data_IF_195224679868
#
_entry.id   IF_195224679868
#
_cell.length_a   1.000
_cell.length_b   1.000
_cell.length_c   1.000
_cell.angle_alpha   90.00
_cell.angle_beta   90.00
_cell.angle_gamma   90.00
#
_symmetry.space_group_name_H-M   'P 1'
#
loop_
_entity.id
_entity.type
_entity.pdbx_description
1 polymer ?
#
# COMPACT_ATOMS: atom_id res chain seq x y z
N UNK A 1 -9.59 19.50 6.33
CA UNK A 1 -10.20 18.37 5.60
C UNK A 1 -11.03 18.88 4.52
N UNK A 2 -11.00 17.98 3.04
CA UNK A 2 -11.60 18.32 2.17
C UNK A 2 -12.79 17.81 2.26
N UNK A 3 -14.07 18.07 1.24
CA UNK A 3 -14.94 17.05 0.86
C UNK A 3 -14.63 16.24 0.09
N UNK A 4 -13.73 15.68 -0.24
CA UNK A 4 -13.33 15.02 -1.43
C UNK A 4 -13.33 13.40 -1.74
N UNK A 5 -12.95 12.69 -2.10
CA UNK A 5 -12.88 10.69 -1.84
C UNK A 5 -11.46 10.84 -2.44
N UNK A 6 -10.49 10.29 -1.82
CA UNK A 6 -9.36 9.38 -2.34
C UNK A 6 -9.27 8.49 -2.86
N UNK A 7 -9.14 8.03 -4.36
CA UNK A 7 -8.98 6.81 -4.73
C UNK A 7 -7.41 6.51 -5.30
N UNK A 8 -6.99 4.92 -4.89
CA UNK A 8 -6.04 4.16 -5.13
C UNK A 8 -5.95 2.77 -5.33
N UNK A 9 -6.74 2.60 -6.08
CA UNK A 9 -7.00 1.01 -7.07
C UNK A 9 -6.02 0.09 -6.37
N UNK A 10 -4.43 0.37 -6.95
CA UNK A 10 -3.77 -0.34 -6.53
C UNK A 10 -2.94 -0.48 -5.52
N UNK A 11 -3.26 0.70 -4.44
CA UNK A 11 -3.16 -0.16 -3.25
C UNK A 11 -4.49 0.27 -2.56
N UNK A 12 -5.72 -0.40 -3.21
CA UNK A 12 -7.22 -1.00 -2.58
C UNK A 12 -6.89 -3.15 -2.05
N UNK A 13 -7.69 -3.12 -0.97
CA UNK A 13 -8.23 -4.35 -1.03
C UNK A 13 -9.05 -4.83 -2.61
N UNK A 14 -9.02 -5.96 -2.83
CA UNK A 14 -9.83 -6.66 -3.91
C UNK A 14 -10.68 -7.57 -3.07
N UNK A 15 -11.57 -6.85 -2.13
CA UNK A 15 -12.78 -7.81 -1.62
C UNK A 15 -14.28 -8.08 -2.06
N UNK A 16 -13.87 -7.50 -3.17
CA UNK A 16 -15.55 -7.43 -4.21
C UNK A 16 -15.66 -8.73 -4.26
N UNK A 17 -16.60 -9.68 -4.68
CA UNK A 17 -16.99 -10.97 -5.01
C UNK A 17 -16.63 -10.86 -6.72
N UNK A 18 -16.21 -12.39 -6.95
CA UNK A 18 -15.58 -12.64 -8.31
C UNK A 18 -16.38 -11.83 -9.31
N UNK A 19 -16.03 -11.21 -10.22
CA UNK A 19 -16.51 -10.26 -11.52
C UNK A 19 -15.81 -10.99 -12.89
N UNK A 20 -16.47 -10.44 -13.76
CA UNK A 20 -15.19 -10.49 -15.09
C UNK A 20 -15.12 -9.13 -15.09
N UNK A 21 -13.31 -9.18 -14.71
CA UNK A 21 -12.43 -7.52 -14.89
C UNK A 21 -11.89 -7.44 -15.88
N UNK A 22 -11.66 -8.37 -16.71
CA UNK A 22 -11.56 -8.01 -18.44
C UNK A 22 -12.25 -9.05 -19.36
N UNK A 23 -12.55 -8.71 -20.30
CA UNK A 23 -13.34 -10.01 -21.16
C UNK A 23 -12.24 -11.73 -21.09
N UNK A 24 -13.23 -12.44 -21.00
CA UNK A 24 -12.61 -13.68 -20.30
C UNK A 24 -12.16 -13.97 -19.07
N UNK A 25 -11.79 -13.00 -18.28
CA UNK A 25 -10.91 -13.29 -16.93
C UNK A 25 -11.39 -12.67 -16.07
N UNK A 26 -12.23 -13.73 -15.10
CA UNK A 26 -12.74 -14.09 -13.85
C UNK A 26 -12.14 -13.31 -12.43
N UNK A 27 -12.04 -11.88 -11.81
CA UNK A 27 -11.35 -11.64 -11.05
C UNK A 27 -12.37 -11.59 -10.06
N UNK A 28 -11.27 -10.70 -8.36
CA UNK A 28 -11.84 -9.61 -7.45
C UNK A 28 -11.43 -8.17 -8.42
N UNK A 29 -12.28 -7.55 -8.44
CA UNK A 29 -11.84 -6.45 -8.20
C UNK A 29 -11.89 -5.45 -6.93
N UNK A 30 -10.98 -4.28 -7.23
CA UNK A 30 -10.57 -3.32 -5.82
C UNK A 30 -11.96 -2.61 -5.29
N UNK A 31 -12.80 -3.74 -4.84
CA UNK A 31 -13.95 -3.06 -4.18
C UNK A 31 -14.19 -3.39 -2.90
N UNK A 32 -15.04 -1.96 -1.93
CA UNK A 32 -14.72 -0.93 -2.01
C UNK A 32 -13.42 -0.30 -2.12
N UNK A 33 -13.13 0.72 -2.66
CA UNK A 33 -11.60 1.54 -2.66
C UNK A 33 -11.39 2.01 -1.63
N UNK A 34 -10.69 1.00 -0.37
CA UNK A 34 -10.30 1.35 0.68
C UNK A 34 -9.08 1.17 0.51
N UNK A 35 -8.33 2.16 0.79
CA UNK A 35 -6.46 2.46 0.74
C UNK A 35 -5.98 2.24 1.50
N UNK A 36 -5.12 1.01 1.46
CA UNK A 36 -4.36 0.19 2.37
C UNK A 36 -2.75 1.10 2.33
N UNK A 37 -2.35 1.81 2.97
CA UNK A 37 -1.10 2.96 3.18
C UNK A 37 -0.55 1.64 3.71
N UNK A 38 0.66 1.66 2.67
CA UNK A 38 2.28 0.65 2.80
C UNK A 38 3.86 1.52 3.21
N UNK A 39 4.03 1.24 4.32
CA UNK A 39 5.50 1.02 4.57
C UNK A 39 6.39 1.43 3.27
N UNK A 40 6.51 0.38 2.15
CA UNK A 40 6.84 -0.10 1.01
C UNK A 40 7.08 0.90 0.09
N UNK A 41 6.08 1.53 -0.09
CA UNK A 41 5.57 2.63 -1.12
C UNK A 41 6.18 3.87 -0.43
N UNK A 42 6.78 4.33 0.60
CA UNK A 42 6.75 5.28 1.37
C UNK A 42 5.25 5.97 1.58
N UNK A 43 4.17 5.43 2.05
CA UNK A 43 2.63 6.04 1.78
C UNK A 43 2.57 6.05 3.89
N UNK A 44 3.68 5.73 4.65
CA UNK A 44 3.56 5.87 5.61
C UNK A 44 5.08 6.89 6.15
N UNK A 45 5.27 7.63 7.19
CA UNK A 45 5.94 8.32 7.59
C UNK A 45 6.93 7.14 8.15
N UNK A 46 8.03 6.83 7.74
CA UNK A 46 9.23 6.49 8.71
C UNK A 46 9.58 6.71 10.21
N UNK A 47 9.53 8.34 10.34
CA UNK A 47 10.06 9.28 10.97
C UNK A 47 9.36 9.70 11.88
N UNK A 48 7.81 9.41 11.96
CA UNK A 48 6.58 9.75 12.67
C UNK A 48 6.48 8.54 13.64
N UNK A 49 6.13 8.92 14.90
CA UNK A 49 6.13 8.16 16.16
C UNK A 49 4.78 7.46 16.18
N UNK A 50 3.63 7.96 15.25
CA UNK A 50 2.35 7.21 14.73
C UNK A 50 2.30 6.27 13.87
N UNK A 51 3.44 6.19 13.08
CA UNK A 51 3.50 5.10 12.09
C UNK A 51 4.93 4.94 11.50
N UNK A 52 5.76 5.20 11.97
CA UNK A 52 6.56 4.64 12.02
C UNK A 52 7.20 3.22 12.50
N UNK A 53 6.19 2.38 13.51
CA UNK A 53 6.27 1.01 13.67
C UNK A 53 5.39 0.08 12.97
N UNK A 54 4.40 0.86 12.12
CA UNK A 54 3.38 -0.09 11.10
C UNK A 54 3.92 0.06 9.81
N UNK A 55 3.56 -1.40 9.53
CA UNK A 55 3.92 -1.89 7.91
C UNK A 55 2.77 -1.54 7.55
N UNK A 56 1.50 -1.19 7.34
CA UNK A 56 0.29 -0.93 6.72
C UNK A 56 -0.84 -0.01 7.53
N UNK A 57 -1.72 0.27 7.05
CA UNK A 57 -2.95 0.86 8.06
C UNK A 57 -4.21 0.73 6.35
N UNK A 58 -5.40 0.45 6.74
CA UNK A 58 -6.94 0.76 6.10
C UNK A 58 -7.29 1.72 6.19
N UNK A 59 -7.69 2.56 5.53
CA UNK A 59 -8.00 3.67 5.18
C UNK A 59 -9.29 3.71 4.76
N UNK A 60 -10.51 3.15 5.50
CA UNK A 60 -11.92 3.49 4.04
C UNK A 60 -12.42 5.08 3.72
N UNK A 61 -12.64 5.20 2.65
CA UNK A 61 -13.34 6.35 2.65
C UNK A 61 -12.53 7.73 2.32
N UNK A 62 -11.25 8.08 2.49
CA UNK A 62 -10.40 8.77 3.02
C UNK A 62 -10.36 10.07 2.18
N UNK A 63 -10.72 11.38 2.90
CA UNK A 63 -10.40 12.29 2.10
C UNK A 63 -9.15 13.18 2.68
N UNK A 64 -9.10 14.17 1.42
CA UNK A 64 -7.83 14.53 1.33
C UNK A 64 -7.12 15.72 2.64
N UNK A 65 -6.00 16.13 2.62
CA UNK A 65 -6.23 16.93 4.10
C UNK A 65 -4.59 18.34 2.93
N UNK A 66 -5.52 19.51 3.51
CA UNK A 66 -4.28 20.53 3.34
C UNK A 66 -4.20 21.47 4.36
N UNK A 67 -2.39 21.13 4.04
CA UNK A 67 -2.01 21.72 5.62
C UNK A 67 -1.90 23.34 5.49
N UNK A 68 -2.28 24.26 6.07
CA UNK A 68 -1.89 25.69 6.59
C UNK A 68 -0.84 26.89 7.60
N UNK A 69 0.50 25.89 6.93
CA UNK A 69 1.44 26.45 7.93
C UNK A 69 1.42 28.18 7.88
N UNK A 70 1.24 28.75 7.35
CA UNK A 70 0.95 30.45 7.57
C UNK A 70 0.28 30.53 8.96
N UNK A 71 -1.09 30.04 9.13
CA UNK A 71 -2.11 30.36 9.62
C UNK A 71 -1.27 29.97 11.23
N UNK A 72 -0.59 28.95 11.17
CA UNK A 72 -0.15 28.20 12.48
C UNK A 72 1.26 28.52 12.84
N UNK A 73 2.30 29.64 12.78
CA UNK A 73 3.52 29.41 11.81
C UNK A 73 5.00 28.69 13.41
N UNK A 74 3.84 28.85 14.76
CA UNK A 74 4.52 28.33 16.15
C UNK A 74 4.16 26.74 15.60
N UNK A 75 3.56 26.36 14.91
CA UNK A 75 3.45 24.43 14.75
C UNK A 75 3.84 23.76 13.96
N UNK A 76 4.30 22.70 13.98
CA UNK A 76 5.04 22.25 13.12
C UNK A 76 4.39 21.00 12.27
N UNK A 77 3.64 21.19 11.07
CA UNK A 77 3.01 20.44 10.68
C UNK A 77 3.84 19.09 9.67
N UNK A 78 3.58 17.99 9.65
CA UNK A 78 4.46 17.20 9.16
C UNK A 78 3.18 16.30 8.53
N UNK A 79 3.45 15.64 6.93
CA UNK A 79 2.39 14.49 6.90
C UNK A 79 3.35 13.36 7.47
N UNK A 80 2.05 12.47 7.67
CA UNK A 80 2.24 11.29 7.91
C UNK A 80 1.34 9.65 7.72
N UNK A 81 0.90 10.48 6.59
CA UNK A 81 -0.32 9.00 5.78
C UNK A 81 0.10 10.32 4.61
N UNK A 82 0.23 8.99 3.60
CA UNK A 82 -0.26 9.74 2.19
C UNK A 82 -0.40 8.59 1.06
N UNK A 83 -1.08 8.82 -0.28
CA UNK A 83 -1.61 8.43 -1.06
C UNK A 83 -0.19 7.79 -1.62
N UNK A 84 -0.40 6.91 -2.62
CA UNK A 84 0.69 6.91 -4.08
C UNK A 84 0.79 8.08 -5.03
N UNK A 85 1.00 8.20 -6.10
CA UNK A 85 1.33 9.02 -6.99
C UNK A 85 0.50 8.56 -8.36
N UNK A 86 -0.42 7.38 -7.92
CA UNK A 86 -1.00 6.88 -8.48
C UNK A 86 -2.63 7.32 -8.14
N UNK A 87 -2.67 7.40 -7.17
CA UNK A 87 -4.51 8.03 -6.65
C UNK A 87 -4.79 9.02 -7.75
N UNK A 88 -6.06 9.49 -7.63
CA UNK A 88 -7.14 10.25 -7.81
C UNK A 88 -7.92 11.07 -6.60
N UNK A 89 -8.16 12.42 -6.78
CA UNK A 89 -9.16 13.44 -5.92
C UNK A 89 -10.70 13.32 -7.00
N UNK A 90 -11.95 12.63 -6.41
CA UNK A 90 -12.92 12.93 -7.05
C UNK A 90 -13.68 13.95 -6.05
N UNK A 91 -14.08 14.83 -6.66
CA UNK A 91 -14.70 15.99 -5.34
C UNK A 91 -16.22 16.00 -5.62
N UNK A 92 -16.91 15.49 -6.91
CA UNK A 92 -18.27 15.57 -6.95
C UNK A 92 -19.24 14.16 -6.53
N UNK A 93 -20.18 14.09 -6.65
CA UNK A 93 -21.55 12.78 -6.41
C UNK A 93 -20.72 11.57 -7.11
N UNK A 94 -20.10 10.70 -6.08
CA UNK A 94 -19.36 9.58 -6.78
C UNK A 94 -20.07 8.20 -6.40
N UNK A 95 -20.55 8.01 -7.48
CA UNK A 95 -21.24 6.81 -7.78
C UNK A 95 -20.13 5.65 -7.96
N UNK A 96 -19.93 5.21 -6.63
CA UNK A 96 -18.72 3.86 -5.92
C UNK A 96 -19.05 2.88 -6.22
N UNK A 97 -20.64 2.26 -7.53
CA UNK A 97 -20.17 1.08 -7.89
C UNK A 97 -19.71 0.49 -8.96
N UNK A 98 -19.22 -0.95 -8.67
CA UNK A 98 -18.01 -1.59 -9.05
C UNK A 98 -18.05 -1.27 -10.85
N UNK A 99 -19.47 -0.99 -11.50
CA UNK A 99 -19.85 -0.90 -13.10
C UNK A 99 -19.88 0.78 -13.14
N UNK A 100 -19.76 1.51 -12.29
CA UNK A 100 -19.47 2.65 -12.63
C UNK A 100 -17.77 2.88 -13.05
N UNK A 101 -17.28 2.87 -11.70
CA UNK A 101 -15.65 2.67 -11.39
C UNK A 101 -15.44 1.85 -12.65
N UNK A 102 -15.89 0.67 -13.31
CA UNK A 102 -15.30 0.33 -14.31
C UNK A 102 -15.33 0.91 -15.42
N UNK A 103 -16.82 2.13 -16.10
CA UNK A 103 -16.72 2.78 -17.05
C UNK A 103 -15.98 3.99 -16.82
N UNK A 104 -15.79 4.79 -15.56
CA UNK A 104 -14.80 5.81 -15.61
C UNK A 104 -13.31 5.38 -14.86
N UNK A 105 -12.89 4.89 -15.27
CA UNK A 105 -11.44 4.41 -14.81
C UNK A 105 -10.78 5.72 -14.30
N UNK A 106 -10.44 4.98 -13.16
CA UNK A 106 -9.49 5.85 -12.34
C UNK A 106 -8.04 6.47 -12.41
N UNK A 107 -7.82 8.04 -13.10
CA UNK A 107 -6.94 9.08 -13.56
C UNK A 107 -6.10 9.07 -12.50
N UNK A 108 -4.49 8.53 -13.13
CA UNK A 108 -3.72 9.19 -11.47
C UNK A 108 -3.38 10.77 -11.76
N UNK A 109 -3.39 10.95 -11.11
CA UNK A 109 -2.76 12.08 -10.19
C UNK A 109 -1.46 13.06 -10.37
N UNK A 110 -0.65 11.78 -10.51
CA UNK A 110 0.84 12.09 -10.76
C UNK A 110 1.73 12.39 -9.15
N UNK A 111 0.48 12.82 -8.29
CA UNK A 111 1.18 13.21 -7.33
C UNK A 111 1.00 12.73 -5.69
N UNK A 112 1.72 12.32 -4.97
CA UNK A 112 1.24 12.16 -3.61
C UNK A 112 0.65 12.86 -2.56
N UNK A 113 -1.30 12.46 -2.43
CA UNK A 113 -1.53 13.03 -1.65
C UNK A 113 -2.06 13.01 0.17
N UNK A 114 -2.03 14.20 0.72
CA UNK A 114 -1.76 13.90 1.75
C UNK A 114 -3.34 13.42 2.65
N UNK A 115 -3.34 11.99 3.36
CA UNK A 115 -4.69 11.32 3.94
C UNK A 115 -4.19 11.58 5.71
N UNK A 116 -2.82 11.89 5.77
CA UNK A 116 -3.12 11.78 7.16
C UNK A 116 -1.63 13.33 8.09
N UNK A 117 -1.56 13.68 8.74
CA UNK A 117 -0.95 14.88 9.30
C UNK A 117 -0.56 14.93 10.86
N UNK A 118 0.22 14.88 11.94
CA UNK A 118 0.37 15.55 13.00
C UNK A 118 1.03 17.05 12.60
N UNK A 119 0.24 17.86 13.85
CA UNK A 119 0.35 19.12 14.24
C UNK A 119 0.62 19.24 15.84
N UNK A 120 2.53 19.62 15.95
CA UNK A 120 2.96 20.04 17.12
C UNK A 120 3.12 21.27 17.38
N UNK A 121 2.89 21.55 18.85
CA UNK A 121 3.34 23.27 19.15
C UNK A 121 2.51 23.91 20.00
N UNK A 122 3.02 24.97 19.29
CA UNK A 122 1.78 26.06 20.35
C UNK A 122 0.91 26.73 19.58
N UNK A 123 -0.77 26.56 19.61
CA UNK A 123 -1.70 26.83 18.77
C UNK A 123 -2.31 27.94 18.97
N UNK A 124 -2.69 28.96 18.31
CA UNK A 124 -3.11 30.47 18.81
C UNK A 124 -4.95 29.55 17.83
N UNK A 125 -5.69 30.25 18.97
CA UNK A 125 -7.15 30.26 18.67
C UNK A 125 -7.40 31.02 17.27
N UNK A 126 -8.51 29.82 16.59
CA UNK A 126 -9.23 30.84 15.49
C UNK A 126 -10.02 31.63 15.91
N UNK A 127 -10.69 31.52 16.79
CA UNK A 127 -12.00 32.59 16.75
C UNK A 127 -11.51 33.41 17.87
N UNK A 128 -12.04 34.75 17.82
CA UNK A 128 -11.26 36.21 18.04
C UNK A 128 -11.90 36.34 20.07
N UNK A 129 -13.28 35.50 19.42
CA UNK A 129 -13.75 35.65 20.82
C UNK A 129 -14.33 34.30 21.51
N UNK A 130 -14.23 34.77 23.12
CA UNK A 130 -14.38 33.17 24.09
C UNK A 130 -15.88 33.66 24.19
N UNK A 131 -16.21 32.14 23.96
CA UNK A 131 -17.80 32.10 24.04
C UNK A 131 -18.22 31.95 25.52
N UNK A 132 -19.62 32.95 25.77
CA UNK A 132 -19.67 33.55 27.35
C UNK A 132 -19.87 32.69 28.43
N UNK A 133 -19.91 30.86 27.90
CA UNK A 133 -19.90 30.25 28.51
C UNK A 133 -19.09 29.81 29.92
N UNK A 134 -18.19 30.73 29.27
CA UNK A 134 -16.19 30.14 29.95
C UNK A 134 -15.70 31.69 30.78
N UNK A 135 -15.38 31.75 31.32
CA UNK A 135 -14.78 32.34 32.72
C UNK A 135 -13.98 33.46 31.29
N UNK A 136 -14.02 34.39 31.11
CA UNK A 136 -12.95 35.28 30.02
C UNK A 136 -11.48 35.35 30.56
N UNK A 137 -11.24 35.22 31.66
CA UNK A 137 -9.54 34.64 32.20
C UNK A 137 -9.23 33.41 31.79
N UNK A 138 -9.62 32.63 31.33
CA UNK A 138 -9.02 31.62 30.74
C UNK A 138 -8.12 31.74 29.34
N UNK A 139 -6.66 32.19 29.88
CA UNK A 139 -5.50 31.90 28.62
C UNK A 139 -5.59 31.21 28.14
N UNK A 140 -5.82 29.54 28.48
CA UNK A 140 -5.64 28.60 27.63
C UNK A 140 -6.88 28.51 26.05
N UNK A 141 -7.64 29.18 26.49
CA UNK A 141 -8.55 29.46 25.69
C UNK A 141 -8.10 30.23 23.99
N UNK A 142 -7.09 30.98 24.36
CA UNK A 142 -6.96 31.79 23.44
C UNK A 142 -5.68 31.36 22.83
N UNK A 143 -4.61 30.65 23.36
CA UNK A 143 -3.41 30.01 22.54
C UNK A 143 -2.77 29.09 23.58
N UNK A 144 -2.67 27.88 23.16
CA UNK A 144 -1.62 27.12 24.18
C UNK A 144 -0.96 27.70 25.43
N UNK A 145 -0.80 26.84 26.35
CA UNK A 145 -0.48 27.57 27.67
C UNK A 145 1.29 27.82 27.36
N UNK A 146 1.97 28.77 28.15
CA UNK A 146 3.57 29.11 28.04
C UNK A 146 3.97 27.81 28.86
N UNK A 147 5.23 27.00 27.73
CA UNK A 147 5.97 25.66 28.46
C UNK A 147 5.48 24.64 28.32
N UNK A 148 4.36 24.35 27.76
CA UNK A 148 3.35 23.70 27.29
C UNK A 148 3.34 23.34 25.27
N UNK A 149 3.38 22.37 25.40
CA UNK A 149 3.31 21.56 23.55
C UNK A 149 1.43 20.85 23.38
N UNK A 150 1.16 21.86 22.77
CA UNK A 150 0.16 20.62 21.77
C UNK A 150 0.17 19.71 20.64
N UNK A 151 -0.09 18.35 20.84
CA UNK A 151 0.06 17.13 19.89
C UNK A 151 -1.04 17.20 19.15
N UNK A 152 -1.49 17.08 18.08
CA UNK A 152 -2.96 16.70 17.14
C UNK A 152 -2.70 15.99 16.08
N UNK A 153 -3.31 14.80 16.09
CA UNK A 153 -3.56 13.94 14.96
C UNK A 153 -4.62 14.09 14.53
N UNK A 154 -4.27 14.48 13.06
CA UNK A 154 -5.65 14.75 12.00
C UNK A 154 -5.10 13.04 10.93
N UNK A 155 -6.47 12.47 10.41
CA UNK A 155 -6.79 11.61 9.66
C UNK A 155 -8.10 11.96 8.74
N UNK A 156 -7.98 11.93 7.44
CA UNK A 156 -8.95 12.42 6.67
C UNK A 156 -10.02 11.46 6.81
N UNK A 157 -10.36 10.38 7.47
CA UNK A 157 -11.12 9.29 7.52
C UNK A 157 -12.06 9.36 9.03
N UNK A 158 -13.38 9.46 9.16
CA UNK A 158 -13.78 8.97 10.44
C UNK A 158 -13.94 7.64 10.68
N UNK A 159 -14.12 6.71 8.84
CA UNK A 159 -14.18 5.13 8.89
C UNK A 159 -13.17 4.48 9.83
N UNK A 160 -11.68 5.23 10.61
CA UNK A 160 -10.74 4.25 10.90
C UNK A 160 -11.41 3.68 12.27
N UNK A 161 -12.28 3.73 12.67
CA UNK A 161 -12.45 3.19 14.21
C UNK A 161 -13.93 2.38 13.82
N UNK A 162 -14.75 2.95 12.61
CA UNK A 162 -15.24 1.68 12.62
C UNK A 162 -15.89 0.43 12.29
N UNK A 163 -16.99 -0.01 13.12
CA UNK A 163 -17.05 -1.79 12.92
C UNK A 163 -16.60 -2.26 11.16
N UNK A 164 -17.11 -1.50 10.91
CA UNK A 164 -17.04 -1.95 9.26
C UNK A 164 -16.03 -2.48 8.79
N UNK A 165 -15.24 -2.42 9.69
CA UNK A 165 -13.94 -3.21 9.52
C UNK A 165 -13.44 -4.03 10.09
N UNK A 166 -14.19 -4.44 10.99
CA UNK A 166 -14.41 -6.25 11.68
C UNK A 166 -15.09 -6.80 11.33
N UNK A 167 -15.45 -6.85 9.60
CA UNK A 167 -15.90 -7.40 8.62
C UNK A 167 -15.04 -9.10 8.68
N UNK A 168 -15.38 -10.21 8.24
CA UNK A 168 -14.83 -10.89 7.77
C UNK A 168 -13.75 -10.89 6.73
N UNK A 169 -13.29 -10.15 5.81
CA UNK A 169 -12.41 -9.66 4.87
C UNK A 169 -11.71 -8.62 5.46
N UNK A 170 -11.61 -7.74 6.10
CA UNK A 170 -11.07 -6.83 6.84
C UNK A 170 -10.38 -7.23 8.15
N UNK A 171 -11.23 -7.99 9.05
CA UNK A 171 -11.15 -8.21 10.31
C UNK A 171 -9.70 -8.44 11.02
N UNK A 172 -8.59 -9.09 10.10
CA UNK A 172 -7.33 -9.73 10.35
C UNK A 172 -6.48 -8.25 10.32
N UNK A 173 -6.49 -7.66 9.35
CA UNK A 173 -5.78 -6.14 8.68
C UNK A 173 -6.38 -4.92 10.07
N UNK A 174 -7.76 -5.12 10.59
CA UNK A 174 -7.93 -4.32 11.36
C UNK A 174 -7.23 -5.00 12.70
N UNK A 175 -7.64 -6.09 13.03
CA UNK A 175 -6.99 -6.27 14.82
C UNK A 175 -5.48 -6.19 14.37
N UNK A 176 -4.93 -6.45 13.52
CA UNK A 176 -3.33 -6.48 13.59
C UNK A 176 -2.49 -4.55 13.31
N UNK A 177 -3.44 -4.17 12.81
CA UNK A 177 -2.66 -2.82 12.55
C UNK A 177 -3.48 -1.31 12.60
N UNK A 178 -5.22 -1.71 12.37
CA UNK A 178 -5.60 -0.16 12.50
C UNK A 178 -6.11 -0.06 14.38
N UNK A 179 -6.13 -1.32 14.93
CA UNK A 179 -6.54 -1.12 16.46
C UNK A 179 -5.50 -0.93 16.94
N UNK A 180 -3.66 -1.40 16.81
CA UNK A 180 -3.09 -0.86 17.47
C UNK A 180 -2.78 0.56 16.96
N UNK A 181 -2.46 1.09 15.87
CA UNK A 181 -2.28 2.03 15.07
C UNK A 181 -3.46 2.96 16.05
N UNK A 182 -4.26 2.84 16.60
CA UNK A 182 -5.48 3.60 17.17
C UNK A 182 -5.37 3.57 18.77
N UNK A 183 -4.72 2.67 19.72
CA UNK A 183 -4.08 2.05 20.86
C UNK A 183 -2.73 3.10 20.98
N UNK A 184 -1.83 3.01 20.19
CA UNK A 184 -0.99 3.74 20.09
C UNK A 184 -0.66 5.39 19.83
N UNK A 185 -2.01 5.76 19.22
CA UNK A 185 -2.35 7.01 18.92
C UNK A 185 -2.99 7.78 20.12
N UNK A 186 -4.15 6.69 20.89
CA UNK A 186 -3.89 7.15 22.55
C UNK A 186 -3.02 7.75 23.62
N UNK A 187 -2.01 6.44 23.18
CA UNK A 187 -0.69 6.44 24.29
C UNK A 187 0.14 7.47 24.23
N UNK A 188 0.34 7.85 22.60
CA UNK A 188 1.20 9.05 22.51
C UNK A 188 0.42 9.99 22.79
N UNK A 189 -0.70 10.24 23.17
CA UNK A 189 -1.42 11.61 23.21
C UNK A 189 -1.49 11.83 25.04
N UNK A 190 -0.89 10.84 26.01
CA UNK A 190 -1.28 10.41 26.98
C UNK A 190 0.41 10.56 27.35
N UNK A 191 1.33 10.48 26.38
CA UNK A 191 2.94 10.65 26.22
C UNK A 191 3.38 9.78 26.74
N UNK A 192 2.59 8.10 27.04
CA UNK A 192 3.10 7.14 26.99
C UNK A 192 3.78 6.27 25.86
N UNK A 193 4.68 5.94 25.89
CA UNK A 193 5.63 5.54 24.28
C UNK A 193 6.14 4.04 24.83
N UNK A 194 6.05 3.80 25.64
CA UNK A 194 6.45 2.56 26.36
C UNK A 194 6.14 1.07 25.55
N UNK A 195 5.14 1.06 25.20
CA UNK A 195 4.40 0.28 24.03
C UNK A 195 3.95 -0.29 23.11
N UNK A 196 4.81 1.05 22.47
CA UNK A 196 4.22 1.77 20.62
C UNK A 196 5.38 0.46 19.88
N UNK A 197 6.45 0.29 19.85
CA UNK A 197 7.23 -1.06 19.32
C UNK A 197 6.47 -1.80 19.12
N UNK A 198 6.45 -2.83 20.77
CA UNK A 198 5.70 -4.06 20.37
C UNK A 198 4.36 -4.59 19.72
N UNK A 199 3.33 -3.02 19.48
CA UNK A 199 2.13 -3.32 18.85
C UNK A 199 2.37 -3.41 17.34
N UNK A 200 3.58 -1.97 17.21
CA UNK A 200 4.02 -2.09 15.33
C UNK A 200 4.63 -3.17 14.81
N UNK A 201 5.68 -4.12 15.78
CA UNK A 201 5.92 -5.45 15.25
C UNK A 201 4.79 -6.38 14.64
N UNK A 202 3.81 -6.31 15.54
CA UNK A 202 2.22 -7.24 14.89
C UNK A 202 1.75 -6.14 14.02
N UNK A 203 2.07 -5.64 13.16
CA UNK A 203 1.09 -4.86 12.30
C UNK A 203 1.79 -5.70 10.87
N UNK A 204 2.17 -6.30 11.05
CA UNK A 204 3.32 -7.19 9.60
C UNK A 204 2.21 -7.80 8.69
N UNK A 205 0.71 -7.50 8.02
CA UNK A 205 0.15 -8.35 7.14
C UNK A 205 1.20 -7.81 6.02
N UNK A 206 1.50 -8.12 5.62
CA UNK A 206 2.29 -8.25 4.36
C UNK A 206 1.27 -8.51 3.34
N UNK A 207 0.52 -7.68 2.50
CA UNK A 207 0.49 -7.76 1.40
C UNK A 207 1.49 -8.38 0.11
N UNK A 208 1.47 -9.02 -0.14
CA UNK A 208 2.23 -9.33 -1.76
C UNK A 208 2.45 -8.20 -2.45
N UNK A 209 3.45 -7.44 -2.38
CA UNK A 209 3.72 -6.27 -3.66
C UNK A 209 2.71 -6.77 -4.71
N UNK A 210 1.91 -5.89 -4.92
CA UNK A 210 1.18 -5.78 -6.44
C UNK A 210 2.73 -5.42 -7.63
N UNK A 211 2.92 -6.71 -8.32
CA UNK A 211 3.96 -5.81 -9.34
C UNK A 211 3.99 -4.82 -10.53
N UNK A 212 4.81 -3.92 -10.03
CA UNK A 212 4.71 -3.32 -11.21
C UNK A 212 4.73 -2.95 -12.98
N UNK A 213 3.83 -2.01 -13.46
CA UNK A 213 3.74 -2.33 -14.72
C UNK A 213 4.45 -3.02 -15.20
N UNK A 214 6.16 -2.80 -15.29
CA UNK A 214 7.21 -2.80 -15.86
C UNK A 214 7.28 -4.68 -15.72
N UNK A 215 6.83 -4.65 -14.03
CA UNK A 215 7.51 -6.04 -14.39
C UNK A 215 6.42 -7.32 -14.92
N UNK A 216 5.08 -6.95 -14.68
CA UNK A 216 3.95 -7.07 -15.68
C UNK A 216 4.07 -7.24 -16.73
N UNK A 217 4.82 -6.42 -17.39
CA UNK A 217 4.95 -6.93 -18.56
C UNK A 217 5.94 -7.25 -19.11
N UNK A 218 7.22 -7.69 -18.34
CA UNK A 218 8.15 -8.32 -18.59
C UNK A 218 7.57 -9.77 -18.26
N UNK A 219 7.09 -10.34 -17.40
CA UNK A 219 6.30 -11.68 -17.21
C UNK A 219 5.57 -11.80 -17.69
N UNK A 220 4.70 -10.94 -18.69
CA UNK A 220 3.61 -11.35 -19.89
C UNK A 220 4.60 -11.84 -21.11
N UNK A 221 5.68 -10.93 -20.94
CA UNK A 221 6.45 -11.25 -22.51
C UNK A 221 7.34 -12.53 -22.19
N UNK A 222 7.65 -12.53 -21.14
CA UNK A 222 8.19 -14.25 -20.66
C UNK A 222 7.46 -15.27 -20.90
N UNK A 223 5.54 -15.22 -20.12
CA UNK A 223 5.01 -16.19 -20.78
C UNK A 223 4.67 -16.38 -22.56
N UNK A 224 4.52 -15.38 -22.46
CA UNK A 224 3.55 -15.40 -24.24
C UNK A 224 5.29 -15.80 -25.20
N UNK A 225 6.58 -15.44 -25.05
CA UNK A 225 7.55 -15.37 -26.16
C UNK A 225 8.38 -16.60 -25.47
N UNK A 226 8.79 -16.71 -23.93
CA UNK A 226 9.78 -17.56 -23.76
C UNK A 226 9.43 -18.70 -23.28
N UNK A 227 8.01 -19.01 -22.86
CA UNK A 227 7.50 -20.61 -22.77
C UNK A 227 7.46 -21.33 -24.24
N UNK A 228 7.24 -20.45 -25.12
CA UNK A 228 7.07 -21.09 -26.61
C UNK A 228 8.89 -21.25 -27.19
N UNK A 229 9.64 -20.01 -27.23
CA UNK A 229 11.33 -20.19 -27.61
C UNK A 229 11.73 -21.49 -27.05
N UNK A 230 11.49 -21.80 -25.66
CA UNK A 230 12.21 -22.74 -24.92
C UNK A 230 11.52 -24.08 -25.13
N UNK A 231 10.82 -24.15 -25.29
CA UNK A 231 9.69 -25.20 -26.20
C UNK A 231 10.40 -25.61 -27.43
N UNK A 232 10.56 -24.68 -27.84
CA UNK A 232 11.04 -24.83 -30.03
C UNK A 232 12.61 -24.93 -30.04
N UNK A 233 13.39 -24.32 -28.67
CA UNK A 233 14.79 -24.58 -28.83
C UNK A 233 14.89 -26.31 -27.94
N UNK A 234 13.90 -26.44 -26.88
CA UNK A 234 14.28 -28.32 -26.69
C UNK A 234 13.93 -28.95 -28.04
N UNK A 235 12.35 -28.80 -28.31
CA UNK A 235 12.24 -29.99 -29.69
C UNK A 235 13.48 -29.55 -30.80
N UNK A 236 13.78 -28.46 -31.43
CA UNK A 236 15.27 -28.26 -32.02
C UNK A 236 16.44 -28.97 -31.61
N UNK A 237 16.68 -29.13 -30.54
CA UNK A 237 18.01 -29.66 -29.99
C UNK A 237 17.37 -31.44 -29.98
N UNK A 238 15.95 -31.86 -29.34
CA UNK A 238 16.07 -33.25 -29.73
C UNK A 238 16.47 -33.74 -30.66
N UNK A 239 15.58 -33.19 -32.11
CA UNK A 239 15.52 -33.50 -33.17
C UNK A 239 17.25 -33.43 -33.83
N UNK A 240 17.86 -32.71 -33.36
CA UNK A 240 19.81 -32.72 -33.93
C UNK A 240 19.97 -33.28 -33.07
N UNK A 241 20.17 -34.03 -31.52
CA UNK A 241 20.96 -35.25 -31.07
C UNK A 241 19.89 -36.19 -31.71
N UNK A 242 18.90 -36.80 -32.28
CA UNK A 242 18.71 -37.43 -32.83
C UNK A 242 18.71 -37.93 -34.19
N UNK A 243 19.35 -37.16 -34.84
CA UNK A 243 20.08 -36.95 -36.59
C UNK A 243 21.55 -36.44 -36.18
N UNK A 244 21.63 -36.39 -35.64
CA UNK A 244 23.21 -36.92 -34.90
C UNK A 244 23.79 -38.16 -35.46
N UNK A 245 24.43 -38.35 -36.44
CA UNK A 245 24.94 -40.08 -36.62
C UNK A 245 25.81 -40.31 -35.12
N UNK A 246 25.29 -40.89 -34.77
CA UNK A 246 26.67 -41.96 -33.84
C UNK A 246 27.35 -42.46 -34.99
N UNK A 247 28.57 -41.38 -34.75
CA UNK A 247 29.97 -41.97 -35.25
C UNK A 247 30.50 -43.54 -34.69
N UNK A 248 29.78 -44.55 -35.57
CA UNK A 248 30.69 -45.94 -35.26
C UNK A 248 32.15 -45.58 -35.05
N UNK A 249 32.65 -45.07 -33.88
CA UNK A 249 34.26 -46.01 -34.09
C UNK A 249 34.44 -46.68 -32.87
N UNK A 250 34.05 -48.47 -33.05
CA UNK A 250 34.64 -49.23 -32.38
C UNK A 250 34.35 -50.08 -33.21
N UNK A 251 35.25 -51.09 -32.91
CA UNK A 251 35.54 -52.75 -34.04
C UNK A 251 36.70 -51.51 -35.35
N UNK A 252 37.76 -51.07 -34.99
CA UNK A 252 38.93 -51.73 -36.23
C UNK A 252 40.43 -52.22 -35.44
N UNK A 253 40.81 -52.36 -33.80
CA UNK A 253 41.78 -52.67 -33.13
C UNK A 253 41.76 -53.92 -32.12
N UNK A 254 40.85 -54.45 -32.68
CA UNK A 254 40.89 -56.20 -32.14
C UNK A 254 41.26 -57.55 -33.23
N UNK A 255 41.34 -57.12 -33.82
CA UNK A 255 41.79 -57.90 -35.52
C UNK A 255 43.20 -58.41 -35.76
N UNK A 256 44.18 -57.62 -35.64
CA UNK A 256 45.15 -57.79 -35.30
C UNK A 256 46.68 -58.72 -34.19
N UNK A 257 45.86 -58.53 -33.45
CA UNK A 257 46.76 -59.77 -32.53
C UNK A 257 46.75 -61.09 -32.07
N UNK A 258 45.59 -61.40 -33.13
CA UNK A 258 45.14 -62.94 -33.19
C UNK A 258 45.53 -64.05 -34.31
N UNK A 259 46.47 -63.43 -35.13
CA UNK A 259 47.01 -64.39 -36.21
C UNK A 259 48.08 -65.25 -36.56
N UNK A 260 49.30 -64.28 -35.01
CA UNK A 260 50.49 -65.12 -34.96
C UNK A 260 50.68 -66.21 -33.89
N UNK A 261 49.65 -66.89 -33.87
CA UNK A 261 49.77 -68.07 -32.43
C UNK A 261 48.77 -69.74 -33.22
N UNK A 262 49.39 -69.45 -34.52
CA UNK A 262 48.99 -70.83 -35.22
C UNK A 262 49.47 -71.28 -36.30
N UNK A 263 51.21 -71.61 -36.88
CA UNK A 263 51.34 -72.43 -37.24
C UNK A 263 52.80 -72.69 -36.94
#
# INVERSE_FOLDING_TARGET
MNTDLVLDPNHSLPISSLTEVEPGIIGKYAYPLWILVGSSDQMLSEVSQFTSPFQNLLLPWISSLTLFPDKQPKVKMETILSSSEEAEIRSSVIAIGEKQILANPIQSGGKKIVLGATLEGSFKSRFDSIPKTFKQSNSFLKQTLEGKTTKILVIGSPYLVSDLLALPETRKIYQESNIPFLLNSLNISEGDTDLIEIRGKKSAFLKLNPFSETEKNIFNFINIFGIPALLGLYTFLRIQRRNSPKTKTFYHETFEKNFYYNL
#
